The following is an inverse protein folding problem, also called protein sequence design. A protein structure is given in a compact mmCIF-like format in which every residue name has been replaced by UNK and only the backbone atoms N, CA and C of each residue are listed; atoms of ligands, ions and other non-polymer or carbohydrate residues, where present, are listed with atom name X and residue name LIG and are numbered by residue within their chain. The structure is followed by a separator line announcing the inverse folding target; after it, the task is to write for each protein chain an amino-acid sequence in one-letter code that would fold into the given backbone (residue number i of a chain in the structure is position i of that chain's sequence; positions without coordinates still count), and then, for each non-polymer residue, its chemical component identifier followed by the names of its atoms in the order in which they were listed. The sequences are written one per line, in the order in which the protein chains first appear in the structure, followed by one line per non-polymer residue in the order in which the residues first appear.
data_IF_284309823543
#
_entry.id   IF_284309823543
#
_cell.length_a   1.000
_cell.length_b   1.000
_cell.length_c   1.000
_cell.angle_alpha   90.00
_cell.angle_beta   90.00
_cell.angle_gamma   90.00
#
_symmetry.space_group_name_H-M   'P 1'
#
loop_
_entity.id
_entity.type
_entity.pdbx_description
1 polymer ?
#
# COMPACT_ATOMS: atom_id res chain seq x y z
N UNK A 1 0.77 -30.30 17.11
CA UNK A 1 0.73 -28.51 17.90
C UNK A 1 1.28 -27.93 17.13
N UNK A 2 0.54 -26.52 16.74
CA UNK A 2 0.92 -25.61 15.97
C UNK A 2 1.85 -24.95 16.95
N UNK A 3 3.10 -24.01 16.69
CA UNK A 3 3.78 -23.31 17.57
C UNK A 3 3.94 -21.90 17.37
N UNK A 4 3.61 -21.75 16.00
CA UNK A 4 4.49 -20.43 15.45
C UNK A 4 2.70 -19.69 14.80
N UNK A 5 2.93 -18.12 14.80
CA UNK A 5 1.55 -17.27 14.39
C UNK A 5 1.70 -17.38 12.68
N UNK A 6 1.52 -17.34 12.16
CA UNK A 6 1.20 -18.04 10.72
C UNK A 6 0.30 -16.28 10.23
N UNK A 7 0.67 -15.42 9.49
CA UNK A 7 -0.15 -14.44 9.08
C UNK A 7 0.05 -14.18 7.64
N UNK A 8 -0.88 -14.32 6.63
CA UNK A 8 -0.78 -14.52 5.26
C UNK A 8 -1.71 -13.05 5.43
N UNK A 9 -1.13 -11.78 4.05
CA UNK A 9 -2.09 -10.89 3.86
C UNK A 9 -1.62 -10.46 2.29
N UNK A 10 -2.51 -10.01 1.52
CA UNK A 10 -2.63 -9.18 0.59
C UNK A 10 -2.31 -7.80 0.47
N UNK A 11 -2.03 -7.28 -0.71
CA UNK A 11 -1.44 -5.65 -0.42
C UNK A 11 -2.82 -5.05 -1.39
N UNK A 12 -3.49 -5.27 -1.92
CA UNK A 12 -4.53 -5.06 -2.96
C UNK A 12 -5.44 -6.67 -3.60
N UNK A 13 -6.74 -6.05 -4.16
CA UNK A 13 -7.19 -7.01 -4.85
C UNK A 13 -7.15 -6.96 -6.45
N UNK A 14 -7.62 -7.94 -7.46
CA UNK A 14 -7.61 -7.87 -8.81
C UNK A 14 -8.70 -7.82 -9.74
N UNK A 15 -8.94 -6.83 -10.59
CA UNK A 15 -9.52 -6.63 -11.83
C UNK A 15 -9.65 -6.80 -12.86
N UNK A 16 -10.16 -8.28 -13.50
CA UNK A 16 -10.22 -8.15 -15.07
C UNK A 16 -10.20 -6.98 -15.87
N UNK A 17 -9.64 -7.13 -16.94
CA UNK A 17 -9.82 -6.25 -18.07
C UNK A 17 -8.99 -6.93 -19.47
N UNK A 18 -9.51 -6.15 -20.80
CA UNK A 18 -8.66 -6.89 -21.67
C UNK A 18 -9.58 -7.15 -22.97
N UNK A 19 -8.84 -6.92 -23.76
CA UNK A 19 -10.44 -7.84 -25.24
C UNK A 19 -11.49 -8.54 -25.27
N UNK A 20 -11.40 -9.73 -24.20
CA UNK A 20 -12.10 -10.58 -23.69
C UNK A 20 -13.49 -9.62 -22.70
N UNK A 21 -12.82 -8.54 -22.15
CA UNK A 21 -13.96 -7.77 -21.65
C UNK A 21 -14.19 -6.36 -22.14
N UNK A 22 -15.62 -5.85 -21.69
CA UNK A 22 -15.80 -4.56 -22.25
C UNK A 22 -14.68 -3.66 -21.48
N UNK A 23 -13.97 -3.54 -21.94
CA UNK A 23 -12.59 -2.37 -21.67
C UNK A 23 -12.18 -1.38 -22.62
N UNK A 24 -12.63 -0.20 -21.58
CA UNK A 24 -12.24 1.52 -22.41
C UNK A 24 -10.32 1.24 -22.01
N UNK A 25 -10.20 1.09 -23.45
CA UNK A 25 -8.42 1.50 -23.41
C UNK A 25 -7.80 3.04 -24.24
N UNK A 26 -7.74 4.19 -22.65
CA UNK A 26 -7.98 5.20 -22.89
C UNK A 26 -6.28 5.84 -23.48
N UNK A 27 -5.87 5.94 -24.53
CA UNK A 27 -4.75 6.78 -25.15
C UNK A 27 -4.54 8.09 -24.44
N UNK A 28 -4.03 8.06 -23.45
CA UNK A 28 -3.45 9.37 -22.88
C UNK A 28 -3.06 10.50 -24.02
N UNK A 29 -1.89 9.95 -25.15
CA UNK A 29 -1.90 10.77 -25.92
C UNK A 29 -2.87 11.82 -26.98
N UNK A 30 -3.94 11.15 -26.89
CA UNK A 30 -5.26 11.49 -27.36
C UNK A 30 -5.96 12.41 -27.04
N UNK A 31 -5.44 13.16 -25.65
CA UNK A 31 -6.18 13.53 -24.40
C UNK A 31 -5.54 14.56 -23.97
N UNK A 32 -3.65 14.67 -23.84
CA UNK A 32 -2.92 15.07 -23.20
C UNK A 32 -2.25 15.96 -24.28
N UNK A 33 -1.19 16.65 -24.65
CA UNK A 33 0.33 17.07 -24.79
C UNK A 33 1.13 16.51 -23.70
N UNK A 34 1.58 15.50 -23.90
CA UNK A 34 2.94 15.22 -22.94
C UNK A 34 4.25 16.40 -22.93
N UNK A 35 4.14 17.53 -23.67
CA UNK A 35 4.93 18.85 -23.68
C UNK A 35 4.28 19.87 -22.75
N UNK A 36 3.46 19.56 -21.95
CA UNK A 36 2.84 20.54 -20.81
C UNK A 36 3.40 19.47 -19.66
N UNK A 37 3.60 18.13 -19.49
CA UNK A 37 3.75 17.41 -17.82
C UNK A 37 5.44 17.42 -17.94
N UNK A 38 6.11 18.21 -17.10
CA UNK A 38 7.85 17.57 -16.67
C UNK A 38 7.80 16.18 -16.24
N UNK A 39 7.12 15.33 -15.50
CA UNK A 39 6.74 13.73 -15.53
C UNK A 39 5.36 13.31 -15.60
N UNK A 40 4.96 12.44 -16.40
CA UNK A 40 4.00 11.62 -16.39
C UNK A 40 4.07 10.34 -15.42
N UNK A 41 3.44 9.83 -14.24
CA UNK A 41 3.84 8.90 -13.38
C UNK A 41 3.25 7.78 -13.85
N UNK A 42 3.33 6.59 -13.96
CA UNK A 42 2.47 5.15 -14.15
C UNK A 42 1.28 5.51 -15.11
N UNK A 43 0.73 4.44 -15.41
CA UNK A 43 -0.59 4.10 -16.39
C UNK A 43 -1.10 2.58 -15.51
N UNK A 44 -2.36 2.78 -16.34
CA UNK A 44 -3.33 1.68 -15.67
C UNK A 44 -4.49 2.55 -15.44
N UNK A 45 -5.09 1.86 -14.07
CA UNK A 45 -5.90 2.19 -13.32
C UNK A 45 -6.18 3.73 -12.75
N UNK A 46 -4.68 4.19 -12.68
CA UNK A 46 -4.62 5.84 -12.43
C UNK A 46 -3.19 6.05 -13.48
N UNK A 47 -3.47 7.71 -13.72
CA UNK A 47 -1.77 7.96 -13.89
C UNK A 47 -1.51 9.88 -12.88
N UNK A 48 -0.62 9.70 -12.68
CA UNK A 48 -0.38 11.37 -12.18
C UNK A 48 0.64 12.32 -13.04
N UNK A 49 0.13 13.47 -12.91
CA UNK A 49 1.01 14.43 -13.89
C UNK A 49 1.55 15.77 -12.99
N UNK A 50 3.15 15.72 -13.03
CA UNK A 50 3.56 16.40 -12.65
C UNK A 50 3.88 17.59 -13.81
N UNK A 51 3.05 18.96 -13.80
CA UNK A 51 2.97 20.14 -14.81
C UNK A 51 4.40 20.96 -15.04
N UNK A 52 4.48 21.06 -16.02
CA UNK A 52 5.59 22.29 -15.81
C UNK A 52 5.26 23.77 -15.43
N UNK A 53 5.81 24.48 -15.35
CA UNK A 53 5.61 25.58 -14.78
C UNK A 53 4.37 26.58 -15.98
N UNK A 54 3.40 26.94 -15.15
CA UNK A 54 2.38 27.63 -15.78
C UNK A 54 1.70 26.65 -17.03
N UNK A 55 2.03 25.26 -17.12
CA UNK A 55 0.83 24.47 -17.74
C UNK A 55 -0.67 23.75 -16.88
N UNK A 56 -0.10 23.90 -15.78
CA UNK A 56 -1.29 23.03 -14.76
C UNK A 56 -2.94 23.22 -15.43
N UNK A 57 -2.98 24.59 -15.79
CA UNK A 57 -4.00 24.77 -16.08
C UNK A 57 -4.90 24.50 -17.78
N UNK A 58 -3.89 24.22 -18.43
CA UNK A 58 -3.81 23.88 -19.88
C UNK A 58 -4.28 22.27 -19.69
N UNK A 59 -3.58 21.80 -18.83
CA UNK A 59 -3.37 20.14 -18.59
C UNK A 59 -4.81 19.90 -17.99
N UNK A 60 -5.55 20.52 -17.25
CA UNK A 60 -7.16 20.41 -16.93
C UNK A 60 -7.65 20.44 -17.81
N UNK A 61 -7.72 21.55 -18.79
CA UNK A 61 -8.59 21.87 -20.45
C UNK A 61 -8.65 20.72 -21.18
N UNK A 62 -7.66 20.24 -20.99
CA UNK A 62 -7.17 19.03 -22.32
C UNK A 62 -8.07 17.75 -21.82
N UNK A 63 -7.28 17.36 -20.05
CA UNK A 63 -7.93 15.99 -19.45
C UNK A 63 -9.82 16.24 -19.25
N UNK A 64 -10.01 17.41 -19.57
CA UNK A 64 -11.60 17.69 -18.97
C UNK A 64 -12.48 17.15 -20.22
N UNK A 65 -11.72 16.88 -21.42
CA UNK A 65 -12.62 15.61 -22.88
C UNK A 65 -12.25 14.16 -22.44
N UNK A 66 -11.35 14.24 -21.94
CA UNK A 66 -11.46 12.50 -21.49
C UNK A 66 -12.34 12.01 -20.45
N UNK A 67 -12.94 10.69 -21.60
CA UNK A 67 -14.11 10.02 -21.26
C UNK A 67 -13.73 9.14 -19.94
N UNK A 68 -14.60 8.90 -19.24
CA UNK A 68 -14.33 7.31 -18.05
C UNK A 68 -13.33 7.83 -17.40
N UNK A 69 -12.79 8.96 -17.10
CA UNK A 69 -11.77 9.23 -16.18
C UNK A 69 -12.40 10.18 -14.78
N UNK A 70 -12.06 10.37 -13.63
CA UNK A 70 -12.07 11.31 -12.80
C UNK A 70 -10.65 11.96 -12.67
N UNK A 71 -10.80 13.02 -13.12
CA UNK A 71 -9.19 14.09 -12.66
C UNK A 71 -9.46 14.85 -11.58
N UNK A 72 -8.27 14.47 -10.68
CA UNK A 72 -8.25 15.24 -9.16
C UNK A 72 -6.93 16.39 -9.20
N UNK A 73 -7.07 17.83 -8.88
CA UNK A 73 -5.97 18.38 -7.93
C UNK A 73 -6.10 17.74 -6.67
N UNK A 74 -4.82 18.33 -6.00
CA UNK A 74 -4.28 17.71 -4.70
C UNK A 74 -5.20 18.35 -3.58
N UNK A 75 -6.44 19.40 -3.89
CA UNK A 75 -7.21 20.36 -3.35
C UNK A 75 -8.98 19.35 -3.00
N UNK A 76 -8.95 18.45 -4.02
CA UNK A 76 -9.93 17.41 -4.72
C UNK A 76 -9.84 16.53 -4.12
N UNK A 77 -8.83 15.98 -3.62
CA UNK A 77 -8.47 14.65 -3.24
C UNK A 77 -9.69 14.28 -1.60
N UNK A 78 -10.35 13.22 -1.82
CA UNK A 78 -11.13 12.66 -0.68
C UNK A 78 -10.32 12.65 0.62
N UNK A 79 -11.00 13.74 1.51
CA UNK A 79 -9.99 13.37 3.12
C UNK A 79 -9.55 11.95 3.41
N UNK A 80 -10.80 11.03 3.16
CA UNK A 80 -11.01 9.65 3.65
C UNK A 80 -9.72 8.68 2.94
N UNK A 81 -8.78 9.24 1.70
CA UNK A 81 -7.85 8.66 0.93
C UNK A 81 -6.65 8.44 2.26
N UNK A 82 -6.44 10.04 3.05
CA UNK A 82 -4.95 10.08 3.73
C UNK A 82 -3.89 10.55 2.75
N UNK A 83 -4.23 11.03 1.26
CA UNK A 83 -3.55 10.44 0.52
C UNK A 83 -2.96 12.42 0.61
N UNK A 84 -3.53 13.12 -0.05
CA UNK A 84 -3.47 14.07 -0.48
C UNK A 84 -1.35 15.05 0.14
N UNK A 85 -1.31 15.43 0.99
CA UNK A 85 -0.71 15.76 2.42
C UNK A 85 0.84 16.06 2.10
N UNK A 86 1.25 14.63 1.48
CA UNK A 86 2.62 14.41 0.85
C UNK A 86 3.31 15.34 -0.29
N UNK A 87 4.35 16.23 0.11
CA UNK A 87 4.78 16.82 -1.30
C UNK A 87 5.52 15.62 -2.61
N UNK A 88 5.22 14.20 -2.21
CA UNK A 88 6.26 13.12 -3.55
C UNK A 88 4.56 13.31 -4.29
N UNK A 89 3.08 13.39 -3.64
CA UNK A 89 2.17 13.31 -4.76
C UNK A 89 1.95 14.11 -5.59
N UNK A 90 1.97 13.79 -6.99
CA UNK A 90 1.91 14.86 -7.91
C UNK A 90 0.61 15.59 -8.14
N UNK A 91 0.71 16.83 -8.52
CA UNK A 91 -0.59 17.96 -8.70
C UNK A 91 -1.77 17.46 -9.05
N UNK A 92 -1.35 16.58 -10.15
CA UNK A 92 -2.71 16.13 -10.60
C UNK A 92 -2.45 14.53 -10.87
N UNK A 93 -4.03 14.05 -10.42
CA UNK A 93 -4.46 12.59 -10.72
C UNK A 93 -5.60 12.32 -11.18
N UNK A 94 -5.24 11.25 -12.34
CA UNK A 94 -6.27 11.23 -13.29
C UNK A 94 -6.59 9.43 -12.98
N UNK A 95 -7.62 8.97 -12.19
CA UNK A 95 -8.27 8.16 -11.91
C UNK A 95 -9.23 7.30 -13.13
N UNK A 96 -8.75 6.36 -13.63
CA UNK A 96 -9.88 5.73 -14.47
C UNK A 96 -11.15 5.25 -13.84
N UNK A 97 -11.95 5.27 -14.49
CA UNK A 97 -13.44 4.02 -14.00
C UNK A 97 -13.11 2.78 -14.05
N UNK A 98 -13.94 1.86 -13.50
CA UNK A 98 -14.07 0.78 -13.26
C UNK A 98 -14.09 0.32 -14.81
N UNK A 99 -13.26 -0.32 -15.16
CA UNK A 99 -13.37 -1.12 -16.56
C UNK A 99 -13.16 -0.24 -17.53
N UNK A 100 -12.21 1.28 -16.99
CA UNK A 100 -11.23 1.74 -18.06
C UNK A 100 -9.20 1.46 -17.95
N UNK A 101 -8.61 1.67 -19.05
CA UNK A 101 -7.86 1.73 -18.60
C UNK A 101 -6.65 2.79 -19.35
N UNK A 102 -6.21 3.72 -18.76
CA UNK A 102 -5.30 4.62 -19.01
C UNK A 102 -4.17 3.84 -19.73
N UNK A 103 -3.73 3.97 -21.06
CA UNK A 103 -2.72 3.69 -21.67
C UNK A 103 -1.08 4.93 -21.89
N UNK A 104 -0.04 4.36 -21.53
CA UNK A 104 0.44 5.80 -21.31
C UNK A 104 1.21 6.27 -22.81
N UNK A 105 1.72 7.52 -22.75
CA UNK A 105 2.70 8.57 -23.36
C UNK A 105 3.81 7.62 -24.10
N UNK A 106 3.69 7.95 -25.12
CA UNK A 106 5.10 7.36 -25.74
C UNK A 106 6.10 8.53 -25.71
N UNK A 107 6.36 9.32 -24.71
CA UNK A 107 7.17 10.37 -24.48
C UNK A 107 8.50 10.30 -23.13
N UNK A 108 9.36 11.07 -23.49
CA UNK A 108 10.36 10.82 -22.33
C UNK A 108 9.90 11.66 -20.78
N UNK A 109 9.38 11.77 -20.99
CA UNK A 109 8.62 12.44 -19.53
C UNK A 109 7.98 11.56 -18.98
N UNK A 110 7.68 9.95 -19.65
CA UNK A 110 7.14 8.66 -18.93
C UNK A 110 8.10 7.80 -19.33
N UNK A 111 8.16 6.83 -18.14
CA UNK A 111 8.40 4.97 -18.62
C UNK A 111 7.99 4.95 -20.10
N UNK A 112 8.92 4.63 -20.88
CA UNK A 112 8.56 4.07 -22.68
C UNK A 112 7.20 3.07 -22.32
N UNK A 113 5.99 3.70 -23.05
CA UNK A 113 4.65 2.96 -23.42
C UNK A 113 4.98 1.30 -23.72
N UNK A 114 5.97 0.90 -24.54
CA UNK A 114 6.18 -0.06 -25.31
C UNK A 114 7.62 -1.00 -24.50
N UNK A 115 8.17 -0.66 -23.36
CA UNK A 115 9.10 -1.40 -22.80
C UNK A 115 8.75 -2.33 -22.20
N UNK A 116 9.79 -3.60 -22.64
CA UNK A 116 9.77 -4.74 -22.39
C UNK A 116 9.24 -4.81 -20.70
N UNK A 117 8.10 -5.41 -20.27
CA UNK A 117 7.51 -5.51 -19.15
C UNK A 117 6.54 -4.61 -18.76
N UNK A 118 6.11 -3.28 -19.84
CA UNK A 118 5.14 -2.61 -19.82
C UNK A 118 4.14 -3.36 -20.19
N UNK A 119 3.15 -2.61 -20.17
CA UNK A 119 1.27 -3.40 -20.23
C UNK A 119 1.13 -4.24 -21.53
N UNK A 120 1.49 -5.17 -21.36
CA UNK A 120 1.87 -6.48 -22.40
C UNK A 120 0.21 -7.15 -23.06
N UNK A 121 -0.79 -6.62 -22.50
CA UNK A 121 -2.39 -6.46 -22.84
C UNK A 121 -2.53 -7.82 -21.56
N UNK A 122 -1.77 -7.27 -20.49
CA UNK A 122 -2.25 -7.91 -18.94
C UNK A 122 -4.05 -8.02 -18.94
N UNK A 123 -4.68 -9.23 -18.39
CA UNK A 123 -6.17 -9.34 -18.27
C UNK A 123 -6.28 -8.61 -17.19
N UNK A 124 -5.30 -8.60 -15.90
CA UNK A 124 -6.23 -8.03 -14.69
C UNK A 124 -5.14 -6.48 -14.69
N UNK A 125 -6.13 -5.89 -13.54
CA UNK A 125 -5.17 -4.40 -13.24
C UNK A 125 -5.98 -4.51 -11.85
N UNK A 126 -5.12 -3.08 -11.09
CA UNK A 126 -5.52 -2.71 -9.64
C UNK A 126 -5.13 -1.42 -9.60
N UNK A 127 -5.33 -0.74 -8.88
CA UNK A 127 -5.08 0.66 -8.18
C UNK A 127 -6.34 1.77 -8.63
N UNK A 128 -7.47 1.12 -8.61
CA UNK A 128 -8.80 1.53 -9.09
C UNK A 128 -9.27 2.13 -7.14
N UNK A 129 -10.49 2.84 -7.22
CA UNK A 129 -10.80 2.99 -5.53
C UNK A 129 -11.18 2.34 -4.95
N UNK A 130 -10.58 1.94 -3.46
CA UNK A 130 -10.72 1.40 -2.53
C UNK A 130 -12.20 0.67 -2.01
N UNK A 131 -13.11 1.35 -2.78
CA UNK A 131 -14.37 0.96 -2.60
C UNK A 131 -14.42 0.06 -3.26
N UNK A 132 -14.14 -0.52 -4.62
CA UNK A 132 -14.73 -1.74 -5.39
C UNK A 132 -14.10 -2.77 -4.59
N UNK A 133 -15.28 -3.92 -3.91
CA UNK A 133 -15.12 -5.49 -4.04
C UNK A 133 -13.83 -6.22 -4.62
N UNK A 134 -13.44 -5.69 -5.54
CA UNK A 134 -12.82 -6.30 -6.61
C UNK A 134 -11.00 -5.97 -6.11
N UNK A 135 -10.82 -4.77 -5.46
CA UNK A 135 -9.47 -4.03 -4.82
C UNK A 135 -9.73 -4.70 -3.31
N UNK A 136 -10.69 -5.03 -2.53
CA UNK A 136 -10.31 -5.65 -1.12
C UNK A 136 -9.04 -6.65 -1.73
N UNK A 137 -8.47 -6.87 -0.62
CA UNK A 137 -7.59 -8.41 -0.22
C UNK A 137 -7.58 -9.13 1.06
N UNK A 138 -7.14 -9.76 1.16
CA UNK A 138 -7.58 -11.24 1.92
C UNK A 138 -6.10 -10.89 3.55
N UNK A 139 -6.77 -11.50 4.23
CA UNK A 139 -6.10 -11.83 5.51
C UNK A 139 -6.53 -12.58 6.11
N UNK A 140 -5.01 -13.62 6.76
CA UNK A 140 -5.65 -15.01 7.12
C UNK A 140 -4.96 -15.00 8.16
N UNK A 141 -4.69 -15.49 9.52
CA UNK A 141 -4.18 -15.43 10.71
C UNK A 141 -4.49 -17.13 11.24
N UNK A 142 -3.51 -17.82 11.96
CA UNK A 142 -3.58 -18.72 12.45
C UNK A 142 -2.02 -19.24 13.36
N UNK A 143 -2.58 -19.39 14.30
CA UNK A 143 -1.31 -20.03 15.58
C UNK A 143 -1.92 -19.99 17.03
N UNK A 144 -1.34 -19.96 17.81
CA UNK A 144 -1.62 -19.90 19.42
C UNK A 144 -2.36 -19.06 19.65
N UNK A 145 -1.45 -17.75 19.04
CA UNK A 145 -2.14 -16.37 19.25
C UNK A 145 -3.39 -15.76 19.00
N UNK A 146 -4.31 -16.36 17.85
CA UNK A 146 -5.30 -16.14 17.15
C UNK A 146 -6.23 -17.22 17.73
N UNK A 147 -7.63 -16.88 17.84
CA UNK A 147 -8.72 -18.06 17.69
C UNK A 147 -9.54 -18.32 16.80
N UNK A 148 -9.46 -19.66 17.26
CA UNK A 148 -9.95 -20.79 16.17
C UNK A 148 -11.61 -20.49 15.91
N UNK A 149 -11.49 -20.87 14.43
CA UNK A 149 -12.93 -20.69 13.97
C UNK A 149 -13.43 -19.36 13.74
N UNK A 150 -13.01 -17.86 13.93
CA UNK A 150 -13.00 -17.00 14.22
C UNK A 150 -13.02 -16.05 12.79
N UNK A 151 -14.35 -15.51 12.31
CA UNK A 151 -14.03 -14.78 11.07
C UNK A 151 -13.80 -13.60 11.47
N UNK A 152 -12.88 -12.49 11.25
CA UNK A 152 -13.17 -11.02 11.11
C UNK A 152 -13.92 -10.39 10.35
N UNK A 153 -14.76 -9.19 10.96
CA UNK A 153 -15.45 -8.26 10.22
C UNK A 153 -14.14 -7.44 9.62
N UNK A 154 -15.10 -6.65 8.24
CA UNK A 154 -13.43 -5.77 7.29
C UNK A 154 -12.74 -4.70 8.36
N UNK A 155 -11.76 -5.17 8.10
CA UNK A 155 -10.55 -4.25 8.11
C UNK A 155 -9.50 -3.63 7.79
N UNK A 156 -8.95 -2.37 8.04
CA UNK A 156 -7.90 -1.63 7.34
C UNK A 156 -6.86 -2.45 7.29
N UNK A 157 -6.16 -2.05 5.54
CA UNK A 157 -4.49 -2.43 5.80
C UNK A 157 -3.74 -1.69 7.20
N UNK A 158 -3.96 -0.89 7.50
CA UNK A 158 -3.39 -0.01 8.35
C UNK A 158 -3.21 -0.76 10.11
N UNK A 159 -4.56 -1.74 9.67
CA UNK A 159 -5.10 -2.17 11.16
C UNK A 159 -3.53 -3.32 11.72
N UNK A 160 -2.96 -3.90 10.53
CA UNK A 160 -2.46 -4.99 10.34
C UNK A 160 -0.84 -4.72 11.42
N UNK A 161 -0.19 -3.81 11.52
CA UNK A 161 0.70 -3.23 11.95
C UNK A 161 0.44 -3.58 13.60
N UNK A 162 -0.36 -3.21 14.17
CA UNK A 162 -0.94 -3.16 15.80
C UNK A 162 -1.24 -5.26 15.89
N UNK A 163 -1.57 -5.73 15.21
CA UNK A 163 -1.62 -6.87 15.03
C UNK A 163 -0.12 -7.94 15.23
N UNK A 164 0.37 -7.63 14.62
CA UNK A 164 1.79 -8.11 14.16
C UNK A 164 2.23 -7.44 15.54
N UNK A 165 2.76 -6.51 15.93
CA UNK A 165 2.83 -5.78 16.66
C UNK A 165 2.19 -7.01 18.50
N UNK A 166 1.44 -7.10 18.75
CA UNK A 166 0.71 -7.32 19.91
C UNK A 166 0.81 -9.17 19.71
N UNK A 167 1.12 -9.58 18.32
CA UNK A 167 2.07 -11.23 17.93
C UNK A 167 3.33 -11.40 19.35
N UNK A 168 3.82 -10.06 18.71
CA UNK A 168 5.09 -9.99 18.91
C UNK A 168 5.57 -10.06 20.51
N UNK A 169 4.78 -9.28 21.15
CA UNK A 169 4.75 -9.28 22.18
C UNK A 169 5.44 -7.44 22.59
N UNK A 170 5.33 -6.58 21.53
CA UNK A 170 6.50 -5.48 21.22
C UNK A 170 5.30 -4.24 21.65
N UNK A 171 5.60 -3.15 22.32
CA UNK A 171 4.72 -1.82 22.04
C UNK A 171 4.64 -1.03 20.89
N UNK A 172 3.59 -0.63 19.90
CA UNK A 172 3.25 -0.23 18.91
C UNK A 172 3.95 1.25 19.16
N UNK A 173 4.59 1.61 17.99
CA UNK A 173 4.78 3.06 17.56
C UNK A 173 3.68 3.58 17.27
N UNK A 174 3.36 5.24 17.33
CA UNK A 174 2.47 5.92 16.74
C UNK A 174 1.98 4.81 15.03
N UNK A 175 0.88 5.19 15.24
CA UNK A 175 -0.16 4.55 13.79
C UNK A 175 -1.37 5.18 13.92
N UNK A 176 -2.12 4.84 12.48
CA UNK A 176 -3.49 4.96 11.88
C UNK A 176 -4.47 3.64 12.17
N UNK A 177 -3.97 2.56 12.52
CA UNK A 177 -4.74 1.64 13.27
C UNK A 177 -6.05 1.30 14.28
N UNK A 178 -6.91 0.97 14.14
CA UNK A 178 -8.03 1.20 15.37
C UNK A 178 -7.82 -0.03 15.83
N UNK A 179 -7.06 -0.45 17.48
CA UNK A 179 -7.38 -1.64 17.94
C UNK A 179 -8.44 -2.65 18.31
N UNK A 180 -9.69 -1.57 18.69
CA UNK A 180 -11.15 -1.45 19.05
C UNK A 180 -11.54 -3.01 17.42
N UNK A 181 -11.06 -2.39 16.28
CA UNK A 181 -11.45 -3.37 15.00
C UNK A 181 -11.02 -4.92 15.32
N UNK A 182 -9.82 -4.89 15.67
CA UNK A 182 -9.13 -6.17 15.49
C UNK A 182 -8.86 -7.29 17.21
N UNK A 183 -9.04 -6.52 18.19
CA UNK A 183 -8.91 -6.72 19.43
C UNK A 183 -9.33 -8.45 19.49
N UNK A 184 -10.79 -8.92 18.95
CA UNK A 184 -11.39 -9.84 19.16
C UNK A 184 -10.88 -10.95 18.32
N UNK A 185 -9.63 -10.85 17.07
CA UNK A 185 -9.30 -11.71 16.84
C UNK A 185 -8.51 -12.84 17.35
N UNK A 186 -7.83 -12.10 19.21
CA UNK A 186 -6.74 -13.04 19.64
C UNK A 186 -7.92 -13.84 20.68
N UNK A 187 -6.64 -15.19 21.16
CA UNK A 187 -7.02 -15.84 21.73
C UNK A 187 -7.25 -15.23 23.50
N UNK A 188 -8.17 -15.15 23.87
CA UNK A 188 -7.82 -14.97 25.91
C UNK A 188 -6.87 -15.80 26.73
N UNK A 189 -6.58 -16.93 25.78
CA UNK A 189 -5.41 -17.56 26.82
C UNK A 189 -4.15 -17.44 26.06
N UNK A 190 -3.24 -16.51 27.22
CA UNK A 190 -1.73 -15.88 26.46
C UNK A 190 -1.24 -17.15 26.04
N UNK A 191 -1.07 -16.64 24.85
CA UNK A 191 0.34 -17.67 24.13
C UNK A 191 1.38 -18.16 24.93
N UNK A 192 1.54 -19.34 24.56
CA UNK A 192 2.34 -20.30 25.26
C UNK A 192 3.65 -19.55 24.74
N UNK A 193 3.79 -19.09 25.81
CA UNK A 193 5.16 -18.24 26.08
C UNK A 193 6.04 -19.18 26.13
N UNK A 194 6.91 -19.52 24.57
CA UNK A 194 8.27 -19.95 24.49
C UNK A 194 8.87 -19.14 26.31
N UNK A 195 9.43 -20.01 27.01
CA UNK A 195 10.44 -19.37 28.42
C UNK A 195 11.74 -19.09 27.96
N UNK A 196 12.20 -18.28 26.94
CA UNK A 196 13.39 -17.39 26.47
C UNK A 196 13.72 -16.67 27.61
N UNK A 197 13.06 -16.69 28.53
CA UNK A 197 13.09 -15.74 30.02
C UNK A 197 14.27 -15.99 31.13
N UNK A 198 14.38 -17.48 30.80
CA UNK A 198 15.52 -18.09 31.21
C UNK A 198 17.21 -18.30 30.95
N UNK A 199 17.44 -17.75 29.55
CA UNK A 199 18.40 -18.18 29.19
C UNK A 199 19.24 -16.88 28.62
N UNK A 200 18.39 -15.54 28.32
CA UNK A 200 18.62 -14.35 27.92
C UNK A 200 19.40 -13.45 29.49
N UNK A 201 18.79 -13.66 30.21
CA UNK A 201 18.69 -13.07 31.43
C UNK A 201 20.31 -13.42 32.60
N UNK A 202 20.60 -14.63 31.99
CA UNK A 202 21.64 -15.10 32.71
C UNK A 202 23.17 -14.58 31.98
N UNK A 203 22.96 -14.34 30.48
CA UNK A 203 23.88 -13.89 29.86
C UNK A 203 24.26 -12.77 29.83
N UNK A 204 23.44 -11.45 30.42
CA UNK A 204 23.49 -9.90 30.56
C UNK A 204 24.56 -9.89 31.55
N UNK A 205 24.12 -10.65 32.73
CA UNK A 205 24.37 -10.44 34.29
C UNK A 205 25.75 -11.67 34.24
N UNK A 206 26.33 -12.19 33.37
CA UNK A 206 27.61 -12.92 33.08
C UNK A 206 28.66 -12.06 32.33
N UNK A 207 28.14 -11.08 31.55
CA UNK A 207 29.19 -10.39 30.84
C UNK A 207 28.83 -9.04 31.46
N UNK A 208 27.91 -8.16 32.59
CA UNK A 208 28.49 -7.29 33.50
C UNK A 208 29.51 -7.72 34.01
N UNK A 209 29.86 -9.21 34.75
CA UNK A 209 30.60 -9.38 35.70
C UNK A 209 31.73 -9.44 35.42
N UNK A 210 32.37 -9.59 33.93
CA UNK A 210 33.44 -9.85 33.40
C UNK A 210 33.97 -8.13 32.72
N UNK A 211 33.20 -7.09 32.57
CA UNK A 211 33.38 -5.59 32.98
C UNK A 211 33.86 -5.34 33.73
N UNK A 212 33.28 -5.38 34.70
CA UNK A 212 33.68 -4.62 36.15
C UNK A 212 34.83 -4.89 36.63
N UNK A 213 35.77 -6.03 36.10
CA UNK A 213 37.44 -6.76 36.35
C UNK A 213 38.03 -6.26 35.84
N UNK A 214 38.20 -5.48 34.97
CA UNK A 214 38.99 -5.27 34.18
C UNK A 214 39.52 -3.69 33.88
N UNK A 215 38.95 -3.26 35.12
CA UNK A 215 39.74 -1.08 34.94
C UNK A 215 40.92 -1.35 36.14
N UNK A 216 41.80 -1.98 35.81
CA UNK A 216 43.40 -2.11 35.90
C UNK A 216 43.60 -0.42 35.59
N UNK A 217 44.54 0.30 36.74
CA UNK A 217 44.92 1.85 36.55
C UNK A 217 46.49 1.62 35.43
N UNK A 218 46.95 2.54 34.39
CA UNK A 218 47.63 2.86 34.37
C UNK A 218 48.09 4.50 34.24
N UNK A 219 48.74 4.83 34.75
CA UNK A 219 49.39 6.55 34.41
C UNK A 219 49.83 6.51 33.17
#
# INVERSE_FOLDING_TARGET
MILVNFVMVGDHGMTEVGAHVDTNFLYLDLYLSPLLAERIIDRGAYTQIIPRASTRQQILNELASMPNVTVYTRDEFPTEWHYATHSRIPEILVLADPGSVIVGTQTDNMLPRDLPGAWDGTRGIHGYTRNMTDMATVFYARGPGFRRNYTQDPMELVDIYQVLAHQLDIEPRPHNGTWATVKHMFSPAPALRPALGGAVLLAQAALAALAAARVGTWV
#
